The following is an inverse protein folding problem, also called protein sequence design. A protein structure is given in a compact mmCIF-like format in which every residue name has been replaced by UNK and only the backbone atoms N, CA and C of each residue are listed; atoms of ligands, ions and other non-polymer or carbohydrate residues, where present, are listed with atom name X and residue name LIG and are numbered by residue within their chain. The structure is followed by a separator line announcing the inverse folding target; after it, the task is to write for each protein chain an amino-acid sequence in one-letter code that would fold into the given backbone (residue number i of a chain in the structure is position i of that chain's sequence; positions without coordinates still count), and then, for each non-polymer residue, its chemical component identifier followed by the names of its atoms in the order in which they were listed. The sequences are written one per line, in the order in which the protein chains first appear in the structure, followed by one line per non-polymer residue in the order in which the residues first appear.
data_IF_346942543566
#
_entry.id   IF_346942543566
#
_cell.length_a   1.000
_cell.length_b   1.000
_cell.length_c   1.000
_cell.angle_alpha   90.00
_cell.angle_beta   90.00
_cell.angle_gamma   90.00
#
_symmetry.space_group_name_H-M   'P 1'
#
loop_
_entity.id
_entity.type
_entity.pdbx_description
1 polymer ?
#
# COMPACT_ATOMS: atom_id res chain seq x y z
N UNK A 1 -6.36 -4.91 -13.80
CA UNK A 1 -5.23 -4.59 -13.00
C UNK A 1 -5.42 -5.34 -11.37
N UNK A 2 -4.83 -6.04 -11.06
CA UNK A 2 -4.78 -6.76 -9.65
C UNK A 2 -4.23 -5.90 -9.01
N UNK A 3 -4.51 -5.71 -7.62
CA UNK A 3 -4.34 -5.13 -6.19
C UNK A 3 -5.19 -5.74 -5.23
N UNK A 4 -3.79 -6.72 -5.07
CA UNK A 4 -3.93 -7.33 -3.58
C UNK A 4 -3.30 -6.25 -2.18
N UNK A 5 -4.49 -5.91 -1.33
CA UNK A 5 -4.21 -5.48 0.26
C UNK A 5 -4.02 -5.72 1.26
N UNK A 6 -3.28 -5.88 1.99
CA UNK A 6 -3.19 -6.66 3.19
C UNK A 6 -3.01 -5.59 4.67
N UNK A 7 -3.29 -5.67 5.21
CA UNK A 7 -3.40 -5.10 6.75
C UNK A 7 -1.62 -5.43 7.21
N UNK A 8 -0.82 -4.83 7.91
CA UNK A 8 0.22 -4.96 7.88
C UNK A 8 0.16 -5.13 9.71
N UNK A 9 -0.36 -4.15 9.99
CA UNK A 9 -0.30 -3.78 11.29
C UNK A 9 -1.25 -2.82 12.38
N UNK A 10 -1.36 -3.65 13.16
CA UNK A 10 -2.33 -2.68 14.58
C UNK A 10 -1.33 -1.29 15.03
N UNK A 11 -0.62 -0.92 14.23
CA UNK A 11 -0.10 0.39 15.32
C UNK A 11 -0.72 1.34 15.32
N UNK A 12 -0.60 2.54 15.80
CA UNK A 12 -1.46 3.77 15.63
C UNK A 12 -0.23 4.52 15.35
N UNK A 13 -0.77 5.27 14.33
CA UNK A 13 -2.00 5.14 13.20
C UNK A 13 -1.55 3.76 12.43
N UNK A 14 -3.02 3.75 11.66
CA UNK A 14 -3.04 2.07 11.13
C UNK A 14 -2.24 1.75 9.77
N UNK A 15 -1.33 1.02 9.35
CA UNK A 15 -0.66 0.66 8.47
C UNK A 15 -1.87 -0.18 7.21
N UNK A 16 -1.31 0.05 6.25
CA UNK A 16 -1.74 -0.92 5.05
C UNK A 16 -0.45 -1.25 3.72
N UNK A 17 -0.33 -2.27 3.55
CA UNK A 17 0.07 -2.09 2.31
C UNK A 17 -0.41 -3.17 1.35
N UNK A 18 -0.52 -2.43 -0.41
CA UNK A 18 -0.67 -2.24 -1.36
C UNK A 18 -0.18 -3.18 -2.11
N UNK A 19 0.00 -3.85 -2.75
CA UNK A 19 0.65 -5.25 -3.87
C UNK A 19 -0.17 -4.95 -4.96
N UNK A 20 0.28 -4.07 -5.96
CA UNK A 20 0.09 -4.25 -7.42
C UNK A 20 0.39 -3.91 -8.65
N UNK A 21 0.14 -3.90 -9.96
CA UNK A 21 0.73 -3.84 -10.82
C UNK A 21 0.30 -2.30 -11.82
N UNK A 22 1.71 -1.45 -11.94
CA UNK A 22 1.66 -0.78 -12.62
C UNK A 22 2.25 -1.09 -14.18
N UNK A 23 1.49 -0.54 -15.17
CA UNK A 23 1.64 -1.22 -16.66
C UNK A 23 2.44 -2.69 -16.34
N UNK A 24 4.01 -2.05 -16.43
CA UNK A 24 4.77 -3.92 -16.17
C UNK A 24 5.61 -3.68 -15.15
N UNK A 25 5.59 -3.02 -13.71
CA UNK A 25 5.92 -3.30 -12.56
C UNK A 25 4.82 -3.81 -11.59
N UNK A 26 5.61 -4.65 -10.61
CA UNK A 26 4.94 -4.68 -9.62
C UNK A 26 5.32 -3.45 -8.37
N UNK A 27 4.20 -2.52 -8.10
CA UNK A 27 4.97 -2.10 -6.97
C UNK A 27 4.21 -2.16 -5.52
N UNK A 28 4.97 -2.17 -4.37
CA UNK A 28 4.58 -2.37 -3.49
C UNK A 28 4.59 -1.08 -2.50
N UNK A 29 3.57 -0.64 -1.54
CA UNK A 29 3.44 0.69 -1.35
C UNK A 29 2.79 0.40 0.34
N UNK A 30 3.21 0.96 0.90
CA UNK A 30 2.40 1.25 2.58
C UNK A 30 2.53 2.77 2.37
N UNK A 31 0.75 2.53 3.14
CA UNK A 31 -0.26 3.90 3.59
C UNK A 31 -0.73 3.99 4.62
N UNK A 32 -1.51 4.73 4.95
CA UNK A 32 -2.59 4.96 6.01
C UNK A 32 -3.64 5.46 5.73
N UNK A 33 -4.68 5.27 6.41
CA UNK A 33 -6.11 6.31 6.20
C UNK A 33 -5.70 6.99 6.93
N UNK A 34 -6.06 8.41 6.91
CA UNK A 34 -6.55 9.31 7.63
C UNK A 34 -7.05 10.64 7.35
N UNK A 35 -7.76 10.95 8.83
CA UNK A 35 -8.94 12.16 8.13
C UNK A 35 -8.65 13.73 9.15
N UNK A 36 -9.20 14.64 7.92
CA UNK A 36 -9.18 15.62 8.05
C UNK A 36 -10.55 16.85 7.85
N UNK A 37 -10.48 18.08 7.46
CA UNK A 37 -11.69 18.86 8.03
C UNK A 37 -12.18 18.44 6.60
N UNK A 38 -11.81 17.80 5.60
CA UNK A 38 -12.40 17.44 3.99
C UNK A 38 -12.52 15.75 3.74
N UNK A 39 -12.35 15.03 4.95
CA UNK A 39 -12.58 13.79 5.00
C UNK A 39 -11.62 12.63 5.20
N UNK A 40 -12.03 11.82 4.17
CA UNK A 40 -10.53 10.84 4.40
C UNK A 40 -9.30 10.99 3.47
N UNK A 41 -8.29 10.94 3.72
CA UNK A 41 -7.14 10.72 3.20
C UNK A 41 -5.97 9.52 2.62
N UNK A 42 -5.46 9.66 1.90
CA UNK A 42 -4.23 8.42 1.97
C UNK A 42 -3.12 9.18 2.21
N UNK A 43 -2.58 9.27 2.97
CA UNK A 43 -1.04 9.33 3.37
C UNK A 43 0.06 8.26 3.28
N UNK A 44 0.47 8.39 2.03
CA UNK A 44 1.78 7.25 1.68
C UNK A 44 2.97 7.76 2.69
N UNK A 45 3.67 6.27 3.24
CA UNK A 45 4.66 6.22 3.63
C UNK A 45 5.60 6.18 3.33
N UNK A 46 5.35 5.28 2.10
CA UNK A 46 6.83 4.50 1.59
C UNK A 46 6.40 3.98 -0.12
N UNK A 47 7.16 4.01 -1.09
CA UNK A 47 6.50 2.79 -1.93
C UNK A 47 7.97 1.99 -2.65
N UNK A 48 7.73 1.11 -3.02
CA UNK A 48 9.37 0.30 -4.17
C UNK A 48 8.77 -0.38 -4.71
N UNK A 49 9.61 -0.38 -5.88
CA UNK A 49 8.75 -1.29 -6.85
C UNK A 49 9.49 -2.84 -6.42
N UNK A 50 8.16 -3.93 -6.48
CA UNK A 50 8.24 -4.96 -5.77
C UNK A 50 9.28 -5.76 -6.68
N UNK A 51 10.26 -6.69 -5.77
CA UNK A 51 11.07 -7.23 -6.00
C UNK A 51 10.69 -8.95 -6.76
N UNK A 52 11.32 -9.39 -7.17
CA UNK A 52 10.63 -11.00 -8.06
C UNK A 52 10.29 -12.20 -6.91
N UNK A 53 10.66 -11.40 -5.74
CA UNK A 53 9.88 -12.63 -4.56
C UNK A 53 8.65 -12.30 -4.47
N UNK A 54 8.03 -11.34 -4.31
CA UNK A 54 6.52 -10.71 -3.93
C UNK A 54 5.62 -10.74 -5.27
N UNK A 55 6.19 -11.33 -6.20
CA UNK A 55 5.60 -11.49 -7.57
C UNK A 55 4.59 -13.28 -7.19
N UNK A 56 5.01 -13.88 -6.32
CA UNK A 56 4.35 -14.93 -5.93
C UNK A 56 3.01 -14.97 -4.41
N UNK A 57 3.02 -13.60 -4.21
CA UNK A 57 1.70 -12.91 -2.68
C UNK A 57 0.42 -13.06 -3.55
#
# INVERSE_FOLDING_TARGET
MSLNVERIKQDDPEQFIAIGFLKNSLLSVIYEVRYDEEGEYIWLITYWKSTKRERNI
#
